data_IF_216385262145
#
_entry.id   IF_216385262145
#
_cell.length_a   1.000
_cell.length_b   1.000
_cell.length_c   1.000
_cell.angle_alpha   90.00
_cell.angle_beta   90.00
_cell.angle_gamma   90.00
#
_symmetry.space_group_name_H-M   'P 1'
#
loop_
_entity.id
_entity.type
_entity.pdbx_description
1 polymer ?
#
# COMPACT_ATOMS: atom_id res chain seq x y z
N UNK A 1 -5.29 8.98 6.53
CA UNK A 1 -6.63 9.01 6.29
C UNK A 1 -6.71 7.67 7.38
N UNK A 2 -5.36 6.39 7.09
CA UNK A 2 -5.31 5.23 8.36
C UNK A 2 -5.34 5.75 9.04
N UNK A 3 -4.50 6.44 9.78
CA UNK A 3 -3.86 6.75 11.19
C UNK A 3 -5.44 7.19 11.78
N UNK A 4 -6.44 7.87 11.01
CA UNK A 4 -7.12 8.44 11.89
C UNK A 4 -7.70 7.50 12.29
N UNK A 5 -8.61 6.45 12.20
CA UNK A 5 -9.30 4.94 12.06
C UNK A 5 -8.83 4.10 13.26
N UNK A 6 -7.31 4.05 13.52
CA UNK A 6 -6.37 3.14 14.16
C UNK A 6 -6.10 3.87 15.52
N UNK A 7 -6.06 5.00 16.00
CA UNK A 7 -5.46 6.00 16.87
C UNK A 7 -4.00 5.69 16.61
N UNK A 8 -3.32 5.39 16.00
CA UNK A 8 -1.88 4.91 16.12
C UNK A 8 -1.40 5.76 15.44
N UNK A 9 0.01 6.63 16.38
CA UNK A 9 1.20 7.40 15.10
C UNK A 9 1.60 6.90 14.12
N UNK A 10 1.74 7.52 13.15
CA UNK A 10 1.74 7.36 12.05
C UNK A 10 3.39 6.31 11.97
N UNK A 11 4.18 6.75 12.85
CA UNK A 11 5.90 6.17 13.28
C UNK A 11 5.63 4.72 13.84
N UNK A 12 4.11 4.48 14.55
CA UNK A 12 4.43 2.70 14.91
C UNK A 12 3.83 1.67 13.69
N UNK A 13 3.30 2.33 12.70
CA UNK A 13 2.99 1.87 11.49
C UNK A 13 4.54 1.48 10.70
N UNK A 14 5.09 2.61 10.40
CA UNK A 14 6.16 2.95 10.12
C UNK A 14 7.17 1.82 10.16
N UNK A 15 7.53 1.74 11.67
CA UNK A 15 8.48 1.30 12.29
C UNK A 15 7.66 -0.38 12.45
N UNK A 16 6.48 -1.29 12.27
CA UNK A 16 6.33 -2.19 12.13
C UNK A 16 7.69 -3.14 10.97
N UNK A 17 7.81 -4.15 11.98
CA UNK A 17 9.03 -5.63 10.93
C UNK A 17 8.20 -5.56 9.41
N UNK A 18 7.02 -5.82 9.83
CA UNK A 18 6.33 -6.69 8.53
C UNK A 18 5.60 -5.52 7.72
N UNK A 19 6.04 -4.32 7.44
CA UNK A 19 6.24 -3.57 6.56
C UNK A 19 7.11 -3.38 5.43
N UNK A 20 6.64 -3.12 4.25
CA UNK A 20 7.25 -3.76 3.19
C UNK A 20 8.52 -2.82 2.85
N UNK A 21 8.76 -1.63 3.44
CA UNK A 21 10.13 -0.72 3.50
C UNK A 21 10.67 -0.02 4.40
N UNK A 22 11.26 -1.28 4.85
CA UNK A 22 12.77 -0.86 5.74
C UNK A 22 13.99 -0.39 4.70
N UNK A 23 13.78 0.37 3.38
CA UNK A 23 14.30 0.41 2.15
C UNK A 23 14.46 2.21 2.36
N UNK A 24 15.75 2.78 2.09
CA UNK A 24 16.00 3.86 1.60
C UNK A 24 15.40 4.68 0.93
N UNK A 25 14.18 5.15 0.87
CA UNK A 25 13.43 5.64 -0.40
C UNK A 25 14.31 6.67 -1.19
N UNK A 26 14.67 6.60 -2.59
CA UNK A 26 14.99 7.63 -3.35
C UNK A 26 14.80 7.80 -4.29
N UNK A 27 13.96 7.38 -5.24
CA UNK A 27 13.73 7.63 -6.31
C UNK A 27 12.01 7.61 -6.76
N UNK A 28 11.66 8.31 -7.42
CA UNK A 28 9.93 8.34 -8.01
C UNK A 28 9.72 7.19 -8.18
N UNK A 29 9.96 5.99 -8.60
CA UNK A 29 9.74 4.82 -8.56
C UNK A 29 9.61 4.02 -6.94
N UNK A 30 10.09 4.84 -6.18
CA UNK A 30 10.43 4.45 -4.96
C UNK A 30 9.33 4.68 -4.25
N UNK A 31 9.19 5.81 -4.45
CA UNK A 31 7.80 6.87 -3.62
C UNK A 31 6.53 6.51 -4.04
N UNK A 32 6.80 6.19 -5.47
CA UNK A 32 4.93 5.59 -6.22
C UNK A 32 4.08 4.28 -5.48
N UNK A 33 5.96 3.10 -5.30
CA UNK A 33 5.43 1.93 -4.64
C UNK A 33 4.82 2.03 -3.53
N UNK A 34 5.82 2.99 -2.93
CA UNK A 34 4.81 3.49 -1.61
C UNK A 34 3.33 3.53 -1.15
N UNK A 35 3.12 4.60 -2.23
CA UNK A 35 1.79 5.16 -2.25
C UNK A 35 0.71 4.07 -2.92
N UNK A 36 1.23 3.43 -3.81
CA UNK A 36 0.92 2.42 -3.99
C UNK A 36 0.11 1.14 -3.19
N UNK A 37 1.36 0.77 -2.64
CA UNK A 37 0.85 -0.27 -1.13
C UNK A 37 0.55 -0.04 -0.44
N UNK A 38 0.60 1.20 0.00
CA UNK A 38 -0.15 1.78 1.65
C UNK A 38 -1.53 1.94 1.18
N UNK A 39 -2.05 2.67 0.14
CA UNK A 39 -3.42 2.44 -0.63
C UNK A 39 -3.97 1.18 -0.24
N UNK A 40 -3.47 0.24 -0.94
CA UNK A 40 -3.92 -1.12 -0.79
C UNK A 40 -4.19 -1.81 0.44
N UNK A 41 -3.18 -1.21 1.27
CA UNK A 41 -2.98 -2.24 2.68
C UNK A 41 -4.47 -0.67 3.33
N UNK A 42 -4.17 0.54 3.34
CA UNK A 42 -5.59 0.95 3.56
C UNK A 42 -6.99 0.65 3.12
N UNK A 43 -7.00 0.61 2.30
CA UNK A 43 -8.27 -0.11 1.66
C UNK A 43 -8.65 -1.22 2.69
N UNK A 44 -7.92 -2.04 2.10
CA UNK A 44 -8.31 -3.67 2.63
C UNK A 44 -8.25 -3.42 4.54
N UNK A 45 -7.46 -2.91 5.01
CA UNK A 45 -7.42 -2.27 6.50
C UNK A 45 -9.25 -1.81 6.94
N UNK A 46 -9.23 -0.92 6.31
CA UNK A 46 -10.37 -0.33 6.79
C UNK A 46 -12.20 -1.63 6.20
N UNK A 47 -11.85 -2.37 4.91
CA UNK A 47 -12.97 -3.11 5.03
C UNK A 47 -12.89 -4.32 6.17
N UNK A 48 -11.56 -5.03 6.67
CA UNK A 48 -11.35 -5.64 8.04
C UNK A 48 -11.77 -5.13 9.17
N UNK A 49 -11.96 -3.83 9.06
CA UNK A 49 -12.19 -2.82 10.58
C UNK A 49 -14.13 -2.69 10.36
N UNK A 50 -14.13 -2.62 9.10
CA UNK A 50 -15.16 -2.49 9.00
C UNK A 50 -16.52 -3.71 9.64
N UNK A 51 -15.81 -4.84 9.28
CA UNK A 51 -16.44 -6.02 9.86
C UNK A 51 -16.18 -6.19 11.52
N UNK A 52 -15.14 -5.90 11.95
CA UNK A 52 -15.10 -5.84 13.38
C UNK A 52 -14.31 -4.83 13.84
N UNK A 53 -15.28 -3.34 14.00
CA UNK A 53 -14.38 -2.30 14.20
C UNK A 53 -13.89 -2.77 15.98
N UNK A 54 -12.05 -2.03 15.96
CA UNK A 54 -11.80 -2.12 16.94
C UNK A 54 -10.37 -0.97 16.91
N UNK A 55 -10.09 -0.65 18.04
CA UNK A 55 -8.73 0.14 18.45
C UNK A 55 -7.21 -0.51 17.98
N UNK A 56 -7.73 -2.08 17.77
CA UNK A 56 -6.16 -2.65 17.60
C UNK A 56 -5.48 -2.51 15.82
N UNK A 57 -4.66 -2.50 16.28
CA UNK A 57 -4.02 -2.72 14.48
C UNK A 57 -3.81 -3.88 14.25
N UNK A 58 -4.82 -4.99 14.28
CA UNK A 58 -4.87 -6.28 13.95
C UNK A 58 -5.44 -6.19 12.17
N UNK A 59 -6.27 -5.52 11.97
CA UNK A 59 -6.97 -4.96 10.97
C UNK A 59 -5.75 -4.45 9.67
N UNK A 60 -4.64 -3.79 10.18
CA UNK A 60 -3.27 -3.60 9.37
C UNK A 60 -2.35 -4.56 9.72
N UNK A 61 -2.25 -5.48 10.50
CA UNK A 61 -1.59 -6.41 10.06
C UNK A 61 -1.72 -7.08 9.49
N UNK A 62 -3.46 -7.78 9.28
CA UNK A 62 -3.83 -8.86 8.85
C UNK A 62 -3.62 -8.04 6.81
N UNK A 63 -4.18 -7.04 6.47
CA UNK A 63 -3.76 -6.22 5.12
C UNK A 63 -2.66 -6.66 4.86
N UNK A 64 -1.77 -6.25 5.58
CA UNK A 64 0.09 -6.49 5.45
C UNK A 64 0.23 -8.00 4.68
N UNK A 65 0.03 -8.64 5.24
CA UNK A 65 0.02 -11.01 5.10
C UNK A 65 -0.55 -10.84 4.28
N UNK A 66 -1.98 -10.23 4.03
CA UNK A 66 -2.66 -10.81 2.91
C UNK A 66 -1.98 -9.82 1.35
N UNK A 67 -1.47 -8.86 1.50
CA UNK A 67 -0.74 -8.39 0.68
C UNK A 67 0.14 -8.97 0.67
N UNK A 68 1.34 -9.39 1.24
CA UNK A 68 2.95 -9.90 0.94
C UNK A 68 2.48 -11.53 0.50
N UNK A 69 1.04 -12.14 0.91
CA UNK A 69 0.60 -13.62 0.26
C UNK A 69 -0.14 -13.38 -1.13
N UNK A 70 -0.59 -12.52 -1.42
CA UNK A 70 -1.80 -12.05 -2.99
C UNK A 70 -1.08 -11.17 -3.94
N UNK A 71 -0.29 -10.63 -3.60
CA UNK A 71 -0.10 -9.80 -4.61
C UNK A 71 1.46 -9.46 -4.94
N UNK A 72 1.69 -9.31 -6.07
CA UNK A 72 2.82 -9.87 -6.93
C UNK A 72 3.73 -8.33 -6.83
N UNK A 73 4.33 -7.99 -5.98
CA UNK A 73 5.41 -7.08 -5.59
C UNK A 73 5.96 -6.36 -6.52
N UNK A 74 6.91 -7.73 -7.14
CA UNK A 74 7.60 -7.41 -8.31
C UNK A 74 6.80 -7.02 -9.58
N UNK A 75 5.64 -7.08 -10.04
CA UNK A 75 4.94 -6.70 -11.15
C UNK A 75 4.68 -5.06 -10.73
N UNK A 76 4.10 -5.01 -9.36
CA UNK A 76 4.10 -3.42 -8.97
C UNK A 76 5.09 -2.55 -9.40
N UNK A 77 6.36 -3.06 -9.04
CA UNK A 77 7.53 -2.52 -9.28
C UNK A 77 7.83 -2.48 -10.60
N UNK A 78 7.78 -3.45 -11.36
CA UNK A 78 7.91 -3.15 -12.88
C UNK A 78 6.81 -2.50 -13.98
N UNK A 79 5.86 -2.34 -13.39
CA UNK A 79 4.41 -2.07 -13.85
C UNK A 79 4.98 -0.19 -13.45
N UNK A 80 5.22 0.36 -12.64
CA UNK A 80 5.71 1.33 -12.03
C UNK A 80 7.30 1.94 -12.60
N UNK A 81 8.00 1.07 -13.01
CA UNK A 81 9.57 1.69 -13.44
C UNK A 81 8.58 2.15 -15.27
N UNK A 82 7.59 0.91 -15.98
CA UNK A 82 7.24 1.08 -17.08
C UNK A 82 6.84 2.90 -17.71
N UNK A 83 6.07 2.78 -16.41
CA UNK A 83 4.80 4.08 -16.53
C UNK A 83 5.88 5.28 -16.21
N UNK A 84 7.41 5.19 -15.36
CA UNK A 84 7.89 6.31 -15.52
C UNK A 84 8.73 6.84 -16.72
N UNK A 85 8.43 6.20 -17.88
CA UNK A 85 8.77 6.13 -18.91
C UNK A 85 8.08 7.12 -19.93
N UNK A 86 6.95 7.21 -19.12
CA UNK A 86 5.49 7.37 -20.00
C UNK A 86 5.31 9.50 -19.80
N UNK A 87 4.42 9.73 -20.50
CA UNK A 87 4.05 11.33 -20.39
C UNK A 87 3.90 11.49 -19.27
N UNK A 88 3.68 12.75 -18.12
CA UNK A 88 3.26 12.91 -17.03
C UNK A 88 1.69 12.58 -16.76
N UNK A 89 0.94 13.22 -17.88
CA UNK A 89 -0.75 12.47 -17.88
C UNK A 89 -0.68 10.77 -17.84
N UNK A 90 -0.07 10.12 -18.82
CA UNK A 90 -0.49 9.12 -19.24
C UNK A 90 0.19 8.37 -17.73
N UNK A 91 1.27 8.00 -17.42
CA UNK A 91 1.93 8.51 -16.06
C UNK A 91 1.19 8.01 -14.68
N UNK A 92 0.22 9.70 -14.42
CA UNK A 92 -0.92 9.55 -13.55
C UNK A 92 -1.90 8.43 -13.68
N UNK A 93 -2.39 8.39 -15.08
CA UNK A 93 -3.21 7.02 -15.32
C UNK A 93 -2.88 5.63 -14.77
N UNK A 94 -1.17 5.58 -15.27
CA UNK A 94 -0.72 4.17 -15.15
C UNK A 94 -0.82 3.65 -13.88
N UNK A 95 -0.14 4.81 -12.85
CA UNK A 95 0.01 4.69 -11.43
C UNK A 95 -1.29 4.45 -10.59
N UNK A 96 -2.46 5.11 -11.18
CA UNK A 96 -3.51 4.93 -10.60
C UNK A 96 -4.24 3.51 -11.21
N UNK A 97 -3.92 3.26 -12.46
CA UNK A 97 -4.77 1.78 -12.81
C UNK A 97 -3.67 0.77 -11.91
N UNK A 98 -2.52 0.47 -11.94
CA UNK A 98 -1.66 0.02 -10.74
C UNK A 98 -2.41 -0.61 -9.51
N UNK A 99 -2.88 0.93 -9.07
CA UNK A 99 -3.17 0.76 -7.45
C UNK A 99 -4.45 -0.38 -7.85
N UNK A 100 -5.48 0.33 -9.23
CA UNK A 100 -6.91 -0.47 -8.69
C UNK A 100 -6.80 -1.92 -9.10
N UNK A 101 -6.11 -2.58 -10.27
CA UNK A 101 -5.79 -3.74 -10.38
C UNK A 101 -5.27 -4.84 -9.01
N UNK A 102 -3.88 -4.07 -8.44
CA UNK A 102 -3.54 -4.83 -7.20
C UNK A 102 -4.39 -4.67 -5.82
N UNK A 103 -5.88 -4.22 -5.80
CA UNK A 103 -6.42 -4.35 -4.41
C UNK A 103 -7.06 -5.75 -4.22
N UNK A 104 -6.74 -5.37 -2.37
CA UNK A 104 -6.72 -7.19 -2.39
C UNK A 104 -8.42 -7.61 -2.22
N UNK A 105 -8.52 -8.80 -2.69
CA UNK A 105 -9.75 -9.47 -2.61
C UNK A 105 -10.06 -9.62 -0.67
N UNK A 106 -11.51 -9.47 -0.50
CA UNK A 106 -11.86 -9.49 1.10
C UNK A 106 -11.97 -10.78 1.37
#
# INVERSE_FOLDING_TARGET
MLLYFFKQPVENVLNDTDWPFNGNVKTFGDIAFLCIVTAIIAEHSYFLWKQKPSASSAPVKLAIQKLNSSVDLNYIKTAIEKASHLKTQDQKHALVKIALENCLSL
#
